data_IF_476664545890
#
_entry.id   IF_476664545890
#
_cell.length_a   1.000
_cell.length_b   1.000
_cell.length_c   1.000
_cell.angle_alpha   90.00
_cell.angle_beta   90.00
_cell.angle_gamma   90.00
#
_symmetry.space_group_name_H-M   'P 1'
#
loop_
_entity.id
_entity.type
_entity.pdbx_description
1 polymer ?
#
# COMPACT_ATOMS: atom_id res chain seq x y z
N UNK A 1 15.15 -25.24 -8.56
CA UNK A 1 13.62 -24.89 -8.83
C UNK A 1 13.44 -23.06 -9.51
N UNK A 2 12.47 -22.95 -10.32
CA UNK A 2 12.46 -22.07 -10.35
C UNK A 2 11.22 -20.87 -10.08
N UNK A 3 11.09 -20.23 -9.67
CA UNK A 3 9.52 -18.97 -8.86
C UNK A 3 9.56 -17.88 -9.98
N UNK A 4 8.17 -18.48 -10.39
CA UNK A 4 7.87 -16.88 -11.19
C UNK A 4 6.92 -15.66 -9.83
N UNK A 5 7.28 -14.49 -9.63
CA UNK A 5 6.97 -13.73 -8.89
C UNK A 5 6.26 -12.58 -9.67
N UNK A 6 4.93 -12.81 -9.61
CA UNK A 6 4.07 -12.00 -10.12
C UNK A 6 3.89 -10.31 -9.46
N UNK A 7 4.63 -10.16 -8.12
CA UNK A 7 4.17 -8.28 -7.79
C UNK A 7 4.86 -7.53 -8.47
N UNK A 8 4.21 -6.32 -8.16
CA UNK A 8 4.62 -5.35 -8.25
C UNK A 8 6.31 -5.28 -8.60
N UNK A 9 7.01 -4.51 -9.54
CA UNK A 9 8.38 -4.61 -9.65
C UNK A 9 9.19 -4.36 -8.23
N UNK A 10 8.97 -3.32 -7.69
CA UNK A 10 9.92 -3.22 -6.07
C UNK A 10 9.78 -4.04 -5.25
N UNK A 11 8.48 -4.90 -4.74
CA UNK A 11 8.11 -6.14 -4.01
C UNK A 11 8.46 -7.22 -4.99
N UNK A 12 8.58 -7.16 -6.00
CA UNK A 12 9.22 -8.63 -6.57
C UNK A 12 10.59 -8.39 -6.83
N UNK A 13 11.50 -7.53 -6.68
CA UNK A 13 12.96 -7.25 -6.58
C UNK A 13 13.44 -7.66 -5.31
N UNK A 14 12.80 -7.21 -3.78
CA UNK A 14 12.71 -7.82 -3.00
C UNK A 14 12.51 -8.89 -2.53
N UNK A 15 11.31 -10.01 -2.90
CA UNK A 15 11.20 -11.20 -2.92
C UNK A 15 12.31 -11.96 -4.04
N UNK A 16 12.17 -11.80 -4.91
CA UNK A 16 13.38 -12.21 -5.67
C UNK A 16 15.22 -12.28 -4.53
N UNK A 17 15.69 -11.35 -3.97
CA UNK A 17 16.31 -11.39 -3.63
C UNK A 17 16.54 -12.66 -1.80
N UNK A 18 15.43 -12.75 -1.62
CA UNK A 18 15.50 -12.89 -0.38
C UNK A 18 15.53 -14.78 -0.67
N UNK A 19 14.38 -15.01 -1.92
CA UNK A 19 14.31 -16.64 -2.42
C UNK A 19 15.71 -16.88 -3.04
N UNK A 20 16.38 -15.84 -3.48
CA UNK A 20 17.94 -16.46 -4.15
C UNK A 20 19.16 -16.76 -3.05
N UNK A 21 18.92 -15.56 -2.11
CA UNK A 21 19.77 -16.27 -1.02
C UNK A 21 19.31 -17.34 -0.07
N UNK A 22 18.33 -18.04 -0.96
CA UNK A 22 18.18 -19.60 -0.43
C UNK A 22 18.18 -20.76 -1.71
N UNK A 23 18.97 -20.10 -2.73
CA UNK A 23 18.95 -20.99 -3.78
C UNK A 23 17.90 -21.79 -5.26
N UNK A 24 17.25 -20.62 -4.79
CA UNK A 24 16.09 -20.61 -5.71
C UNK A 24 16.67 -19.53 -6.63
N UNK A 25 16.27 -19.72 -8.19
CA UNK A 25 16.02 -19.58 -9.11
C UNK A 25 15.11 -18.52 -9.18
N UNK A 26 14.91 -17.03 -9.73
CA UNK A 26 13.70 -15.73 -9.79
C UNK A 26 13.49 -15.53 -10.96
N UNK A 27 12.06 -15.84 -11.44
CA UNK A 27 11.55 -15.12 -12.56
C UNK A 27 10.85 -13.98 -12.16
N UNK A 28 11.38 -12.80 -12.45
CA UNK A 28 10.55 -11.47 -11.73
C UNK A 28 9.67 -11.21 -13.06
N UNK A 29 8.45 -11.57 -13.18
CA UNK A 29 7.17 -10.90 -14.43
C UNK A 29 6.02 -10.52 -13.43
N UNK A 30 6.05 -8.80 -13.19
CA UNK A 30 4.88 -8.30 -12.71
C UNK A 30 3.50 -8.48 -13.09
N UNK A 31 2.55 -8.78 -12.86
CA UNK A 31 1.05 -8.82 -13.18
C UNK A 31 0.48 -7.17 -13.33
N UNK A 32 1.38 -6.11 -12.36
CA UNK A 32 0.92 -4.90 -12.17
C UNK A 32 1.75 -4.09 -11.97
N UNK A 33 1.34 -3.03 -12.76
CA UNK A 33 2.44 -2.21 -12.80
C UNK A 33 1.53 -0.55 -11.88
N UNK A 34 2.59 -0.36 -11.27
CA UNK A 34 2.34 1.03 -9.83
C UNK A 34 2.72 2.48 -10.73
N UNK A 35 1.68 3.08 -10.66
CA UNK A 35 1.98 4.51 -11.00
C UNK A 35 1.83 5.64 -10.19
N UNK A 36 2.47 6.60 -9.53
CA UNK A 36 2.33 7.51 -8.37
C UNK A 36 1.98 8.70 -8.85
N UNK A 37 1.08 9.56 -8.07
CA UNK A 37 0.93 10.79 -9.26
C UNK A 37 1.69 11.67 -8.52
N UNK A 38 2.29 12.23 -9.57
CA UNK A 38 3.04 13.62 -9.19
C UNK A 38 2.15 14.89 -8.55
N UNK A 39 2.17 15.35 -6.91
CA UNK A 39 1.42 16.30 -7.31
C UNK A 39 2.33 17.17 -6.61
N UNK A 40 2.04 18.32 -6.17
CA UNK A 40 2.52 19.08 -4.96
C UNK A 40 1.13 18.67 -3.87
N UNK A 41 2.05 18.35 -2.43
CA UNK A 41 0.85 18.23 -1.50
C UNK A 41 0.86 18.82 -0.32
N UNK A 42 -0.12 19.05 -0.12
CA UNK A 42 -0.10 19.87 1.67
C UNK A 42 -1.26 19.10 2.54
N UNK A 43 -0.19 18.76 3.45
CA UNK A 43 -1.30 18.28 4.68
C UNK A 43 -1.14 18.70 6.06
N UNK A 44 -0.96 20.29 5.93
CA UNK A 44 -1.09 21.30 6.86
C UNK A 44 -2.84 21.79 7.64
N UNK A 45 -3.47 21.73 6.42
CA UNK A 45 -5.33 21.42 6.98
C UNK A 45 -5.57 20.21 7.49
N UNK A 46 -4.74 18.99 7.73
CA UNK A 46 -5.26 18.09 8.43
C UNK A 46 -4.19 17.38 9.28
N UNK A 47 -5.69 16.94 10.37
CA UNK A 47 -4.74 16.27 11.77
C UNK A 47 -3.92 14.84 12.12
N UNK A 48 -4.60 14.18 11.18
CA UNK A 48 -4.45 12.79 10.97
C UNK A 48 -4.59 12.39 9.33
N UNK A 49 -3.73 11.33 8.93
CA UNK A 49 -3.55 10.57 7.93
C UNK A 49 -4.17 8.64 8.05
N UNK A 50 -4.86 8.70 6.94
CA UNK A 50 -5.06 7.07 7.05
C UNK A 50 -4.36 6.81 5.58
N UNK A 51 -3.75 5.18 5.94
CA UNK A 51 -2.68 4.63 4.97
C UNK A 51 -3.06 3.34 4.98
N UNK A 52 -3.70 2.18 4.22
CA UNK A 52 -3.85 1.34 4.09
C UNK A 52 -3.01 0.52 2.76
N UNK A 53 -1.85 1.02 2.41
CA UNK A 53 -1.24 0.48 1.73
C UNK A 53 0.72 1.04 1.47
N UNK A 54 1.34 -0.16 1.28
CA UNK A 54 2.74 0.70 1.54
C UNK A 54 2.82 1.42 0.16
N UNK A 55 1.94 1.40 -1.00
CA UNK A 55 2.04 2.31 -2.16
C UNK A 55 1.77 3.46 -1.97
N UNK A 56 0.80 3.78 -0.84
CA UNK A 56 0.30 4.98 -0.32
C UNK A 56 1.67 5.64 0.68
N UNK A 57 2.13 4.81 1.24
CA UNK A 57 3.39 5.45 2.03
C UNK A 57 4.43 5.87 0.63
N UNK A 58 4.78 4.85 -0.04
CA UNK A 58 6.06 5.05 -1.10
C UNK A 58 5.24 6.51 -1.61
N UNK A 59 3.99 6.70 -2.07
CA UNK A 59 3.75 8.07 -2.62
C UNK A 59 4.19 9.35 -1.97
N UNK A 60 4.48 9.30 -0.68
CA UNK A 60 5.57 10.37 -0.05
C UNK A 60 6.52 10.68 -0.30
N UNK A 61 7.65 9.79 -0.87
CA UNK A 61 8.95 10.07 -0.43
C UNK A 61 9.45 10.97 -1.17
N UNK A 62 8.56 12.13 -1.78
CA UNK A 62 9.32 13.41 -2.30
C UNK A 62 9.08 14.29 -1.13
N UNK A 63 9.36 13.76 -0.04
CA UNK A 63 10.10 15.17 0.71
C UNK A 63 8.68 15.88 1.58
N UNK A 64 7.86 15.84 1.99
CA UNK A 64 6.51 16.36 2.51
C UNK A 64 6.75 16.74 3.65
N UNK A 65 7.74 17.51 4.29
CA UNK A 65 7.66 17.76 5.57
C UNK A 65 6.45 18.80 6.41
N UNK A 66 5.04 18.59 5.24
CA UNK A 66 3.94 18.95 6.29
C UNK A 66 3.29 17.80 7.13
N UNK A 67 3.57 16.35 6.24
CA UNK A 67 3.42 15.02 7.14
C UNK A 67 3.88 14.71 8.15
N UNK A 68 4.79 15.80 8.72
CA UNK A 68 5.70 15.41 10.25
C UNK A 68 3.94 15.54 11.43
N UNK A 69 4.38 15.01 12.20
CA UNK A 69 3.64 15.63 13.42
C UNK A 69 2.23 15.22 12.96
N UNK A 70 1.34 14.38 12.04
CA UNK A 70 0.55 13.97 11.93
C UNK A 70 0.47 12.66 12.56
N UNK A 71 -0.79 12.19 12.93
CA UNK A 71 -1.27 11.36 13.70
C UNK A 71 -1.81 10.47 12.47
N UNK A 72 -1.18 8.70 12.51
CA UNK A 72 -1.04 8.41 11.33
C UNK A 72 -2.06 7.27 11.99
N UNK A 73 -3.56 6.81 11.00
CA UNK A 73 -3.87 5.28 11.25
C UNK A 73 -3.48 4.27 10.00
N UNK A 74 -2.29 3.52 10.64
CA UNK A 74 -1.67 2.10 9.45
C UNK A 74 -2.66 1.26 9.78
N UNK A 75 -3.17 0.43 8.75
CA UNK A 75 -4.00 -0.68 8.66
C UNK A 75 -2.95 -1.66 7.36
N UNK A 76 -2.72 -2.72 8.56
CA UNK A 76 -1.61 -3.43 7.87
C UNK A 76 -0.25 -3.40 8.28
N UNK A 77 0.15 -4.79 8.59
CA UNK A 77 1.46 -4.62 9.35
C UNK A 77 2.39 -4.18 8.68
N UNK A 78 2.68 -4.20 7.39
CA UNK A 78 3.42 -4.25 6.22
C UNK A 78 3.53 -2.65 5.86
N UNK A 79 2.28 -2.07 5.99
CA UNK A 79 2.26 -0.63 5.83
C UNK A 79 2.60 0.32 6.87
N UNK A 80 2.36 -0.38 8.15
CA UNK A 80 2.74 0.34 9.76
C UNK A 80 4.23 0.44 9.82
N UNK A 81 5.06 -0.53 9.85
CA UNK A 81 6.49 -0.98 9.29
C UNK A 81 7.52 0.69 8.46
N UNK A 82 6.43 -0.08 7.00
CA UNK A 82 6.94 1.36 5.59
C UNK A 82 6.83 2.34 5.97
N UNK A 83 5.87 3.19 6.95
CA UNK A 83 5.38 4.20 7.55
C UNK A 83 6.13 4.71 8.72
N UNK A 84 6.63 4.02 9.42
CA UNK A 84 7.43 4.66 10.56
C UNK A 84 8.78 4.36 9.98
N UNK A 85 9.28 3.51 9.44
CA UNK A 85 10.60 3.96 8.65
C UNK A 85 10.38 5.64 8.07
N UNK A 86 9.66 5.72 6.98
CA UNK A 86 9.31 6.58 6.65
C UNK A 86 9.18 8.07 7.21
N UNK A 87 8.58 7.83 8.30
CA UNK A 87 8.26 9.07 9.31
C UNK A 87 8.28 9.09 10.41
N UNK A 88 9.38 8.66 11.51
CA UNK A 88 9.47 8.28 12.72
C UNK A 88 9.15 9.21 13.78
N UNK A 89 8.97 10.37 13.35
CA UNK A 89 8.63 11.13 14.19
C UNK A 89 7.19 11.35 14.50
N UNK A 90 6.04 10.88 13.88
CA UNK A 90 4.53 11.35 13.59
C UNK A 90 4.30 9.61 14.95
N UNK A 91 2.96 10.28 15.55
CA UNK A 91 2.39 9.19 16.49
C UNK A 91 1.25 8.30 15.06
N UNK A 92 1.93 6.89 15.52
CA UNK A 92 0.79 5.74 14.90
C UNK A 92 -0.34 5.06 15.56
N UNK A 93 -0.80 5.07 14.80
CA UNK A 93 -2.07 3.74 15.85
C UNK A 93 -2.40 2.73 14.99
N UNK A 94 -2.23 1.64 14.89
CA UNK A 94 -1.91 -0.04 13.79
C UNK A 94 -3.66 -0.01 14.49
N UNK A 95 -4.16 -0.21 12.94
CA UNK A 95 -5.58 -1.44 12.90
C UNK A 95 -4.79 -2.70 11.76
N UNK A 96 -5.45 -3.62 12.05
CA UNK A 96 -4.81 -5.15 11.58
C UNK A 96 -4.94 -4.76 9.93
N UNK A 97 -6.58 -4.38 9.39
CA UNK A 97 -7.16 -4.20 8.18
C UNK A 97 -8.02 -2.76 8.36
N UNK A 98 -8.25 -2.10 7.12
CA UNK A 98 -9.14 -1.38 6.92
C UNK A 98 -10.72 -1.79 7.59
N UNK A 99 -11.10 -2.85 7.45
CA UNK A 99 -12.05 -3.33 8.46
C UNK A 99 -11.90 -3.00 9.81
N UNK A 100 -10.71 -3.90 10.24
CA UNK A 100 -10.62 -3.38 11.75
C UNK A 100 -10.77 -1.52 12.37
N UNK A 101 -10.19 -0.91 11.47
CA UNK A 101 -10.08 0.28 11.61
C UNK A 101 -11.74 0.78 11.14
N UNK A 102 -12.46 0.87 10.74
CA UNK A 102 -13.77 1.34 9.98
C UNK A 102 -14.62 0.37 11.72
N UNK A 103 -14.45 -0.66 11.71
CA UNK A 103 -15.12 -1.53 12.88
C UNK A 103 -14.45 -0.03 14.35
N UNK A 104 -13.83 -0.35 14.68
CA UNK A 104 -13.39 0.31 16.14
C UNK A 104 -13.48 1.91 15.85
N UNK A 105 -13.58 2.37 14.66
CA UNK A 105 -13.64 4.07 14.37
C UNK A 105 -15.40 4.06 15.01
N UNK A 106 -16.21 3.28 14.28
CA UNK A 106 -17.73 3.02 14.64
C UNK A 106 -18.09 3.36 16.08
N UNK A 107 -17.20 1.49 16.68
CA UNK A 107 -17.33 1.97 17.76
C UNK A 107 -17.09 3.01 19.10
N UNK A 108 -15.94 3.99 18.89
CA UNK A 108 -15.71 4.57 19.30
C UNK A 108 -15.45 5.90 18.71
N UNK A 109 -16.92 7.26 18.57
CA UNK A 109 -17.29 7.87 17.66
C UNK A 109 -16.01 8.71 17.83
N UNK A 110 -15.14 8.79 19.09
CA UNK A 110 -14.47 10.22 19.52
C UNK A 110 -12.66 9.72 18.91
N UNK A 111 -12.69 8.97 18.02
CA UNK A 111 -11.20 8.08 18.01
C UNK A 111 -10.17 8.98 17.10
N UNK A 112 -11.17 9.87 16.16
CA UNK A 112 -10.65 10.31 14.93
C UNK A 112 -10.71 12.06 15.38
N UNK A 113 -9.89 12.67 15.96
CA UNK A 113 -10.54 14.26 15.88
C UNK A 113 -9.67 15.13 14.77
N UNK A 114 -10.56 15.71 14.35
CA UNK A 114 -9.94 17.12 13.37
C UNK A 114 -10.27 16.43 12.46
N UNK A 115 -9.67 17.10 10.95
CA UNK A 115 -9.69 16.74 9.39
C UNK A 115 -8.32 15.31 9.16
N UNK A 116 -9.42 14.57 8.74
CA UNK A 116 -8.33 13.31 8.03
C UNK A 116 -8.32 13.14 6.44
N UNK A 117 -7.60 12.99 6.44
CA UNK A 117 -6.73 12.40 4.74
C UNK A 117 -6.92 10.83 4.90
N UNK A 118 -7.39 10.62 3.53
CA UNK A 118 -6.96 9.27 3.43
C UNK A 118 -6.42 8.90 1.79
N UNK A 119 -5.20 8.61 1.92
CA UNK A 119 -4.35 8.39 1.41
C UNK A 119 -4.51 6.99 0.71
N UNK A 120 -5.16 7.17 -0.54
CA UNK A 120 -5.55 5.43 -1.12
C UNK A 120 -4.84 5.52 -3.13
N UNK A 121 -5.10 4.03 -3.39
CA UNK A 121 -5.35 3.90 -4.49
C UNK A 121 -6.87 3.99 -5.03
N UNK A 122 -6.32 4.30 -6.51
CA UNK A 122 -7.54 4.23 -7.59
C UNK A 122 -9.03 3.43 -7.10
N UNK A 123 -7.96 2.19 -7.03
CA UNK A 123 -8.85 1.13 -6.76
C UNK A 123 -9.25 0.69 -5.14
N UNK A 124 -10.37 0.69 -4.84
CA UNK A 124 -9.94 0.25 -3.23
C UNK A 124 -11.06 -0.64 -2.42
N UNK A 125 -11.31 -1.52 -2.24
CA UNK A 125 -11.87 -2.68 -1.33
C UNK A 125 -13.09 -1.91 -0.33
N UNK A 126 -13.07 -0.90 0.26
CA UNK A 126 -13.88 -0.08 1.53
C UNK A 126 -13.45 1.26 1.02
N UNK A 127 -14.89 1.54 0.87
CA UNK A 127 -14.91 3.37 0.45
C UNK A 127 -15.40 3.59 1.71
N UNK A 128 -13.70 4.09 2.34
CA UNK A 128 -14.35 4.65 3.71
C UNK A 128 -15.11 6.48 3.93
N UNK A 129 -14.40 6.87 3.03
CA UNK A 129 -15.24 7.93 2.79
C UNK A 129 -16.71 7.99 3.08
N UNK A 130 -17.39 7.40 2.19
CA UNK A 130 -18.89 7.04 2.09
C UNK A 130 -19.12 6.13 3.36
N UNK A 131 -18.75 5.67 3.90
CA UNK A 131 -18.78 5.19 5.56
C UNK A 131 -19.21 6.00 6.47
N UNK A 132 -18.04 7.13 6.54
CA UNK A 132 -18.20 7.97 7.59
C UNK A 132 -19.05 9.70 6.97
N UNK A 133 -19.70 9.74 5.93
CA UNK A 133 -20.86 10.36 5.60
C UNK A 133 -21.81 11.22 6.28
N UNK A 134 -22.11 12.13 6.77
CA UNK A 134 -23.20 11.98 7.77
C UNK A 134 -22.66 11.62 9.16
N UNK A 135 -21.92 11.29 9.93
CA UNK A 135 -21.01 11.13 10.87
C UNK A 135 -20.15 12.58 11.55
N UNK A 136 -19.60 12.91 12.52
CA UNK A 136 -18.98 13.74 13.35
C UNK A 136 -17.58 13.62 12.20
N UNK A 137 -16.62 12.47 11.89
CA UNK A 137 -15.57 12.53 11.36
C UNK A 137 -15.65 12.57 9.82
N UNK A 138 -14.82 14.14 10.01
CA UNK A 138 -14.44 14.33 8.66
C UNK A 138 -13.25 13.68 7.94
N UNK A 139 -13.62 12.82 6.59
CA UNK A 139 -12.69 12.35 6.25
C UNK A 139 -12.58 12.96 4.46
N UNK A 140 -11.73 13.26 4.19
CA UNK A 140 -11.09 13.64 2.57
C UNK A 140 -10.15 12.35 2.36
N UNK A 141 -10.83 11.88 1.07
CA UNK A 141 -9.69 11.29 0.42
C UNK A 141 -9.29 11.44 -0.87
N UNK A 142 -8.00 11.14 -1.37
CA UNK A 142 -6.92 11.31 -2.45
C UNK A 142 -6.46 10.27 -2.92
N UNK A 143 -6.76 9.79 -4.47
CA UNK A 143 -5.64 9.29 -4.86
C UNK A 143 -4.06 9.42 -5.29
N UNK A 144 -3.69 8.66 -4.50
CA UNK A 144 -1.82 8.83 -4.86
C UNK A 144 -1.46 8.02 -5.70
N UNK A 145 -1.79 6.67 -6.17
CA UNK A 145 -1.05 5.87 -7.00
C UNK A 145 -2.55 4.84 -8.01
N UNK A 146 -2.26 4.33 -8.88
CA UNK A 146 -3.19 3.49 -9.71
C UNK A 146 -2.47 2.27 -9.54
N UNK A 147 -2.72 1.20 -9.85
CA UNK A 147 -2.01 -0.23 -10.07
C UNK A 147 -2.77 -0.86 -11.53
N UNK A 148 -2.26 -0.80 -12.51
CA UNK A 148 -2.68 -1.24 -13.79
C UNK A 148 -2.43 -3.09 -14.13
N UNK A 149 -3.25 -3.36 -14.52
CA UNK A 149 -2.78 -4.79 -14.85
C UNK A 149 -2.30 -5.23 -16.41
N UNK A 150 -0.86 -5.62 -15.87
CA UNK A 150 -0.53 -6.09 -16.89
C UNK A 150 -0.05 -7.36 -17.49
N UNK A 151 -1.16 -7.41 -18.51
CA UNK A 151 -1.67 -8.75 -19.16
C UNK A 151 -0.39 -9.89 -19.92
N UNK A 152 0.99 -9.68 -19.76
CA UNK A 152 1.58 -10.37 -20.48
C UNK A 152 3.23 -10.78 -19.70
N UNK A 153 3.21 -12.74 -20.26
CA UNK A 153 4.60 -13.29 -19.69
C UNK A 153 5.62 -12.65 -20.19
N UNK A 154 6.58 -12.43 -19.72
CA UNK A 154 7.96 -12.53 -20.55
C UNK A 154 8.56 -13.92 -21.47
N UNK A 155 8.77 -13.69 -22.10
CA UNK A 155 9.14 -15.00 -22.62
C UNK A 155 9.68 -16.22 -21.82
N UNK A 156 10.45 -15.44 -21.05
CA UNK A 156 10.97 -16.47 -19.67
C UNK A 156 10.62 -17.23 -19.30
N UNK A 157 9.18 -16.37 -18.81
CA UNK A 157 8.04 -16.87 -17.67
C UNK A 157 7.17 -17.89 -18.46
N UNK A 158 7.29 -17.84 -19.75
CA UNK A 158 6.42 -18.44 -20.97
C UNK A 158 7.21 -19.85 -20.93
N UNK A 159 8.11 -20.17 -21.03
CA UNK A 159 9.40 -20.65 -21.32
C UNK A 159 9.12 -21.60 -20.20
N UNK A 160 9.40 -21.49 -18.77
CA UNK A 160 9.45 -21.84 -17.68
C UNK A 160 7.92 -22.40 -17.39
N UNK A 161 6.90 -21.83 -17.97
CA UNK A 161 5.81 -22.50 -17.69
C UNK A 161 5.56 -23.77 -18.12
N UNK A 162 5.55 -23.55 -19.84
CA UNK A 162 5.37 -24.49 -20.76
C UNK A 162 6.81 -25.75 -20.50
N UNK A 163 7.78 -25.65 -20.28
CA UNK A 163 8.94 -26.49 -20.08
C UNK A 163 8.95 -27.38 -18.60
N UNK A 164 8.56 -26.74 -17.66
CA UNK A 164 8.56 -27.31 -16.18
C UNK A 164 7.44 -28.40 -15.91
N UNK A 165 7.78 -29.78 -15.26
CA UNK A 165 6.91 -30.35 -14.72
C UNK A 165 5.72 -29.69 -13.93
N UNK A 166 6.29 -28.92 -13.16
CA UNK A 166 5.78 -27.90 -12.02
C UNK A 166 6.63 -26.62 -12.36
N UNK A 167 5.48 -25.30 -12.71
CA UNK A 167 6.16 -23.92 -12.63
C UNK A 167 5.27 -23.68 -11.21
N UNK A 168 6.16 -22.87 -10.82
CA UNK A 168 5.98 -22.34 -9.12
C UNK A 168 5.66 -20.99 -9.56
N UNK A 169 4.42 -20.29 -9.08
CA UNK A 169 4.15 -19.14 -9.65
C UNK A 169 3.39 -18.15 -8.05
N UNK A 170 4.27 -17.12 -7.95
CA UNK A 170 3.76 -16.44 -6.33
C UNK A 170 3.02 -15.19 -6.56
N UNK A 171 1.48 -15.46 -6.72
CA UNK A 171 0.26 -14.63 -6.73
C UNK A 171 0.47 -13.31 -6.08
N UNK A 172 0.04 -12.43 -5.83
CA UNK A 172 -0.73 -10.99 -5.35
C UNK A 172 -1.74 -11.42 -5.27
#
# INVERSE_FOLDING_TARGET
MKLIITRPIEDSKRMSSYFESRGFECIINPLLEISYQKRNRDFDSYNSVILTSRHAVRSLIDKDKTFAKKTVYACGASTYKEAKIFAPDNEYIFYENISDFVDKCKSTLHSISGKTLYLRGRDVSVDVKSIFKGTNIKIDDRIEYTADEKIFFSESALEEINNSEQAHVLIY
#
